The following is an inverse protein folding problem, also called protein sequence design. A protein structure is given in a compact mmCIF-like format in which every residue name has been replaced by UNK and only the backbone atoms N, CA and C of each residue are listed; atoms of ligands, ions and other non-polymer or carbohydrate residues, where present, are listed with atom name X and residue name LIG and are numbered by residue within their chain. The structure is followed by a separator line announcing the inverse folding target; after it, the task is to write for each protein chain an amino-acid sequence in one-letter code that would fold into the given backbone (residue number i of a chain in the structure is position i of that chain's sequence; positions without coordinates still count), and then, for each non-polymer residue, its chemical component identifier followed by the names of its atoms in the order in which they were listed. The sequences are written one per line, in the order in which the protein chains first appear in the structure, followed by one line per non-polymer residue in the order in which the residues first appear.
data_IF_257081044999
#
_entry.id   IF_257081044999
#
_cell.length_a   1.000
_cell.length_b   1.000
_cell.length_c   1.000
_cell.angle_alpha   90.00
_cell.angle_beta   90.00
_cell.angle_gamma   90.00
#
_symmetry.space_group_name_H-M   'P 1'
#
loop_
_entity.id
_entity.type
_entity.pdbx_description
1 polymer ?
#
# COMPACT_ATOMS: atom_id res chain seq x y z
N UNK A 1 -8.69 -4.68 -7.61
CA UNK A 1 -7.56 -5.94 -7.58
C UNK A 1 -7.05 -5.20 -5.83
N UNK A 2 -7.41 -6.12 -4.83
CA UNK A 2 -6.83 -6.33 -3.50
C UNK A 2 -5.45 -7.12 -2.93
N UNK A 3 -5.15 -5.90 -2.58
CA UNK A 3 -3.46 -6.76 -1.78
C UNK A 3 -3.77 -7.57 -0.50
N UNK A 4 -2.89 -7.79 -0.30
CA UNK A 4 -2.66 -9.23 0.68
C UNK A 4 -1.66 -8.39 1.51
N UNK A 5 -1.27 -9.24 2.79
CA UNK A 5 -0.20 -9.17 3.74
C UNK A 5 1.03 -9.51 2.72
N UNK A 6 2.29 -9.02 2.60
CA UNK A 6 3.17 -9.17 2.05
C UNK A 6 3.63 -8.75 0.63
N UNK A 7 2.17 -8.09 0.19
CA UNK A 7 2.04 -7.50 -0.80
C UNK A 7 3.21 -6.28 -1.14
N UNK A 8 3.74 -6.40 -2.29
CA UNK A 8 4.88 -5.20 -2.80
C UNK A 8 3.76 -4.18 -3.49
N UNK A 9 4.02 -2.77 -3.20
CA UNK A 9 2.96 -1.55 -3.61
C UNK A 9 4.05 -0.67 -3.84
N UNK A 10 3.31 0.21 -4.84
CA UNK A 10 4.25 1.68 -4.85
C UNK A 10 2.65 2.81 -4.53
N UNK A 11 3.48 3.12 -3.37
CA UNK A 11 2.52 4.62 -3.07
C UNK A 11 2.26 5.39 -3.96
N UNK A 12 0.88 6.28 -4.21
CA UNK A 12 1.06 7.29 -4.81
C UNK A 12 0.27 8.03 -4.60
N UNK A 13 0.30 9.05 -3.26
CA UNK A 13 0.25 9.75 -2.73
C UNK A 13 0.86 11.61 -2.33
N UNK A 14 0.57 12.25 -3.04
CA UNK A 14 1.16 13.53 -3.43
C UNK A 14 1.18 14.66 -1.46
N UNK A 15 0.51 13.92 -0.96
CA UNK A 15 0.14 14.32 0.45
C UNK A 15 1.54 13.53 1.72
N UNK A 16 1.23 12.47 1.61
CA UNK A 16 2.84 11.16 1.99
C UNK A 16 4.06 11.74 1.43
N UNK A 17 5.08 11.33 2.44
CA UNK A 17 6.25 11.48 2.35
C UNK A 17 6.92 10.26 1.45
N UNK A 18 6.25 9.34 1.54
CA UNK A 18 6.73 8.08 1.00
C UNK A 18 6.51 7.58 -0.88
N UNK A 19 5.71 9.33 -1.05
CA UNK A 19 4.90 9.35 -2.75
C UNK A 19 6.01 8.69 -3.87
N UNK A 20 5.49 7.85 -4.85
CA UNK A 20 6.41 7.42 -5.47
C UNK A 20 7.30 5.96 -5.33
N UNK A 21 7.57 5.65 -3.51
CA UNK A 21 8.05 4.76 -3.08
C UNK A 21 7.71 3.48 -3.20
N UNK A 22 8.49 2.69 -3.39
CA UNK A 22 7.96 0.86 -3.10
C UNK A 22 7.90 0.37 -1.65
N UNK A 23 6.75 0.15 -1.01
CA UNK A 23 6.56 -0.81 0.28
C UNK A 23 6.00 -2.07 0.36
N UNK A 24 6.04 -2.39 1.47
CA UNK A 24 5.37 -3.43 1.60
C UNK A 24 3.82 -3.50 2.84
N UNK A 25 2.97 -4.20 2.13
CA UNK A 25 1.42 -4.44 2.76
C UNK A 25 1.97 -5.31 3.97
N UNK A 26 1.39 -4.86 5.34
CA UNK A 26 1.92 -5.02 6.42
C UNK A 26 0.51 -5.42 7.68
N UNK A 27 -0.54 -4.93 6.97
CA UNK A 27 -2.05 -5.17 7.00
C UNK A 27 -3.16 -4.74 6.21
N UNK A 28 -4.16 -5.38 6.50
CA UNK A 28 -5.17 -4.89 6.12
C UNK A 28 -6.65 -4.42 6.86
N UNK A 29 -7.14 -3.44 6.83
CA UNK A 29 -8.51 -3.13 7.29
C UNK A 29 -9.23 -2.74 6.27
N UNK A 30 -10.69 -4.10 6.15
CA UNK A 30 -11.66 -3.39 5.78
C UNK A 30 -12.70 -2.76 6.68
N UNK A 31 -13.22 -1.91 6.17
CA UNK A 31 -14.18 -0.63 6.82
C UNK A 31 -15.83 -1.89 6.57
N UNK A 32 -16.74 -1.61 6.99
CA UNK A 32 -17.87 -2.47 7.57
C UNK A 32 -18.67 -1.81 6.15
N UNK A 33 -18.48 -0.62 5.78
CA UNK A 33 -18.74 -0.07 4.22
C UNK A 33 -18.15 -0.60 2.88
N UNK A 34 -17.52 -1.38 2.73
CA UNK A 34 -16.48 -1.96 1.74
C UNK A 34 -14.76 -1.32 1.33
N UNK A 35 -14.94 0.00 2.22
CA UNK A 35 -13.53 0.49 1.63
C UNK A 35 -12.34 -0.13 2.59
N UNK A 36 -11.31 -0.47 1.72
CA UNK A 36 -10.84 -1.32 2.21
C UNK A 36 -9.70 -0.10 2.17
N UNK A 37 -8.67 -0.30 3.36
CA UNK A 37 -7.65 0.55 3.70
C UNK A 37 -6.12 -0.26 4.29
N UNK A 38 -5.18 0.32 3.59
CA UNK A 38 -3.84 -0.51 3.99
C UNK A 38 -2.73 0.22 4.24
N UNK A 39 -2.19 -0.66 5.68
CA UNK A 39 -0.64 -0.16 6.31
C UNK A 39 0.24 -0.91 5.70
N UNK A 40 1.30 0.07 4.69
CA UNK A 40 2.51 0.29 3.77
C UNK A 40 3.70 0.20 4.97
N UNK A 41 4.25 -0.27 4.91
CA UNK A 41 6.03 -0.36 5.60
C UNK A 41 7.07 -0.32 4.52
N UNK A 42 7.84 1.02 5.05
CA UNK A 42 9.06 1.21 3.79
C UNK A 42 10.05 1.22 4.89
N UNK A 43 11.23 1.86 4.29
CA UNK A 43 12.46 0.97 5.03
C UNK A 43 12.80 2.58 6.34
N UNK A 44 12.41 3.83 5.71
CA UNK A 44 12.22 4.86 6.92
C UNK A 44 11.31 4.73 7.54
N UNK A 45 10.10 4.03 7.23
CA UNK A 45 8.74 4.29 8.09
C UNK A 45 7.69 3.74 8.01
N UNK A 46 6.43 3.66 8.47
CA UNK A 46 4.80 2.92 7.80
C UNK A 46 4.42 3.94 7.64
N UNK A 47 3.35 3.86 6.59
CA UNK A 47 2.10 4.77 6.62
C UNK A 47 0.85 3.65 6.82
N UNK A 48 0.07 4.32 7.34
CA UNK A 48 -1.62 3.80 7.45
C UNK A 48 -2.33 4.28 7.49
N UNK A 49 -3.68 3.22 6.56
CA UNK A 49 -4.97 4.27 6.40
C UNK A 49 -4.93 4.22 4.44
N UNK A 50 -3.96 3.72 3.81
CA UNK A 50 -3.57 4.37 2.71
C UNK A 50 -4.73 3.79 1.49
N UNK A 51 -5.70 4.08 1.38
CA UNK A 51 -6.67 3.30 0.17
C UNK A 51 -5.77 2.75 -1.16
N UNK A 52 -7.08 1.78 -1.36
CA UNK A 52 -6.39 0.46 -2.68
C UNK A 52 -6.00 2.17 -3.68
N UNK A 53 -6.98 2.74 -4.14
CA UNK A 53 -6.68 3.83 -5.58
C UNK A 53 -5.14 4.51 -4.67
N UNK A 54 -4.58 4.32 -4.04
CA UNK A 54 -3.43 5.45 -3.85
C UNK A 54 -2.46 3.74 -3.73
N UNK A 55 -2.81 2.71 -4.52
CA UNK A 55 -1.58 1.98 -4.05
C UNK A 55 -1.94 1.39 -5.78
N UNK A 56 -0.25 0.90 -6.22
CA UNK A 56 -0.42 0.43 -7.84
C UNK A 56 0.37 -0.91 -7.06
N UNK A 57 0.54 -1.97 -7.91
CA UNK A 57 0.74 -3.00 -7.52
C UNK A 57 2.56 -2.98 -8.00
N UNK A 58 3.24 -2.84 -7.59
CA UNK A 58 4.91 -2.86 -7.69
C UNK A 58 5.05 -4.18 -8.55
N UNK A 59 5.83 -3.89 -9.47
CA UNK A 59 5.93 -5.23 -10.64
C UNK A 59 6.90 -6.32 -9.73
N UNK A 60 5.98 -7.69 -9.55
CA UNK A 60 6.49 -8.57 -9.23
C UNK A 60 7.79 -8.78 -10.57
N UNK A 61 9.16 -8.80 -10.58
CA UNK A 61 9.86 -9.53 -11.51
C UNK A 61 9.41 -10.76 -12.11
N UNK A 62 8.36 -10.83 -13.13
CA UNK A 62 7.96 -11.92 -13.34
C UNK A 62 9.06 -12.18 -14.43
N UNK A 63 10.10 -13.34 -13.83
CA UNK A 63 10.77 -13.69 -14.76
C UNK A 63 10.59 -15.07 -15.74
#
# INVERSE_FOLDING_TARGET
MSFEEDDRVVLHDEHSEFDGETGTVTQTMESMFGDVTYTISFEDGQEAGVPEDALEAAAEDDE
#
